data_IF_287183800314
#
_entry.id   IF_287183800314
#
_cell.length_a   1.000
_cell.length_b   1.000
_cell.length_c   1.000
_cell.angle_alpha   90.00
_cell.angle_beta   90.00
_cell.angle_gamma   90.00
#
_symmetry.space_group_name_H-M   'P 1'
#
loop_
_entity.id
_entity.type
_entity.pdbx_description
1 polymer ?
#
# COMPACT_ATOMS: atom_id res chain seq x y z
N UNK A 1 -17.02 9.07 21.11
CA UNK A 1 -17.35 8.81 22.44
C UNK A 1 -18.94 8.19 21.81
N UNK A 2 -19.44 7.00 21.90
CA UNK A 2 -20.53 7.05 21.92
C UNK A 2 -21.19 7.13 23.34
N UNK A 3 -22.12 7.72 23.52
CA UNK A 3 -23.30 8.13 24.42
C UNK A 3 -24.67 7.63 23.80
N UNK A 4 -24.71 6.04 24.47
CA UNK A 4 -26.30 5.50 24.60
C UNK A 4 -27.03 6.08 25.96
N UNK A 5 -28.38 6.50 25.35
CA UNK A 5 -29.45 6.72 26.61
C UNK A 5 -30.54 5.48 26.04
N UNK A 6 -31.13 4.67 27.20
CA UNK A 6 -32.14 3.92 27.01
C UNK A 6 -33.37 4.87 26.88
N UNK A 7 -34.49 4.05 26.24
CA UNK A 7 -35.84 4.50 26.71
C UNK A 7 -36.16 5.64 25.58
N UNK A 8 -37.51 4.63 24.73
CA UNK A 8 -38.79 5.11 24.04
C UNK A 8 -38.26 5.50 22.12
N UNK A 9 -39.43 4.99 21.88
CA UNK A 9 -39.32 4.12 20.55
C UNK A 9 -39.49 5.56 18.88
N UNK A 10 -39.04 6.46 19.29
CA UNK A 10 -39.15 7.65 17.88
C UNK A 10 -37.44 7.96 17.42
N UNK A 11 -37.19 7.19 16.20
CA UNK A 11 -36.02 8.03 16.12
C UNK A 11 -35.80 9.36 15.23
N UNK A 12 -34.93 10.44 16.29
CA UNK A 12 -34.93 11.50 15.87
C UNK A 12 -33.53 11.83 15.80
N UNK A 13 -32.82 11.51 14.67
CA UNK A 13 -31.14 11.80 15.22
C UNK A 13 -30.83 13.50 14.76
N UNK A 14 -30.58 13.97 15.21
CA UNK A 14 -30.28 15.54 15.23
C UNK A 14 -28.45 15.59 14.73
N UNK A 15 -28.30 15.66 13.45
CA UNK A 15 -27.17 15.65 13.04
C UNK A 15 -26.87 17.01 12.63
N UNK A 16 -25.97 18.14 14.06
CA UNK A 16 -25.74 19.38 14.03
C UNK A 16 -24.70 19.61 12.85
N UNK A 17 -24.73 20.61 11.92
CA UNK A 17 -24.35 21.25 10.63
C UNK A 17 -24.73 20.56 9.57
N UNK A 18 -25.95 21.13 8.83
CA UNK A 18 -26.42 21.37 7.47
C UNK A 18 -26.76 22.50 7.23
N UNK A 19 -25.99 23.56 6.77
CA UNK A 19 -26.92 24.72 6.26
C UNK A 19 -27.47 24.46 4.82
N UNK A 20 -29.03 24.22 4.43
CA UNK A 20 -29.82 25.15 3.73
C UNK A 20 -31.47 24.77 3.61
N UNK A 21 -32.59 25.51 3.58
CA UNK A 21 -33.75 24.82 3.01
C UNK A 21 -34.15 24.33 2.23
N UNK A 22 -34.59 22.84 1.52
CA UNK A 22 -35.46 22.79 0.87
C UNK A 22 -36.70 21.81 1.30
N UNK A 23 -37.90 22.95 0.70
CA UNK A 23 -39.44 22.24 0.90
C UNK A 23 -39.24 20.84 0.20
N UNK A 24 -39.88 20.07 1.21
CA UNK A 24 -40.28 18.96 0.79
C UNK A 24 -41.97 19.13 0.66
N UNK A 25 -41.98 18.80 -0.83
CA UNK A 25 -43.62 18.15 -0.76
C UNK A 25 -43.66 17.07 -0.50
N UNK A 26 -44.78 16.85 0.59
CA UNK A 26 -45.65 15.32 1.01
C UNK A 26 -46.24 14.91 -0.17
N UNK A 27 -46.04 13.91 -1.01
CA UNK A 27 -46.71 13.21 -1.48
C UNK A 27 -48.09 12.98 -0.60
N UNK A 28 -49.37 12.82 -0.99
CA UNK A 28 -50.75 11.91 -0.09
C UNK A 28 -50.65 10.76 -1.00
N UNK A 29 -50.57 9.60 -0.10
CA UNK A 29 -50.55 8.22 -0.28
C UNK A 29 -51.72 7.87 -0.03
N UNK A 30 -52.76 7.16 -1.23
CA UNK A 30 -53.71 6.77 -1.55
C UNK A 30 -54.27 4.82 -1.03
N UNK A 31 -54.99 4.91 -0.12
CA UNK A 31 -54.52 3.17 0.49
C UNK A 31 -55.65 2.63 -0.76
N UNK A 32 -55.03 1.27 -1.35
CA UNK A 32 -55.97 0.74 -2.08
C UNK A 32 -56.03 -0.58 -1.37
N UNK A 33 -57.81 -0.88 -0.86
CA UNK A 33 -58.21 -1.83 0.20
C UNK A 33 -57.98 -3.57 -0.59
N UNK A 34 -57.39 -3.55 -2.10
CA UNK A 34 -57.25 -4.73 -2.65
C UNK A 34 -56.11 -5.62 -2.43
N UNK A 35 -54.76 -5.13 -1.98
CA UNK A 35 -53.71 -5.97 -1.94
C UNK A 35 -52.58 -5.34 -0.79
N UNK A 36 -53.12 -4.62 0.20
CA UNK A 36 -52.77 -4.73 1.48
C UNK A 36 -50.87 -4.20 1.62
N UNK A 37 -50.91 -3.36 0.52
CA UNK A 37 -49.69 -2.69 -0.02
C UNK A 37 -49.56 -1.04 -0.25
N UNK A 38 -48.82 -0.13 0.47
CA UNK A 38 -48.27 0.92 -0.15
C UNK A 38 -47.59 1.48 -1.18
N UNK A 39 -48.74 1.61 -2.16
CA UNK A 39 -48.18 1.98 -3.59
C UNK A 39 -48.33 3.30 -3.72
N UNK A 40 -46.95 3.92 -4.54
CA UNK A 40 -46.81 5.30 -4.79
C UNK A 40 -47.95 5.50 -6.05
N UNK A 41 -48.91 6.49 -6.18
CA UNK A 41 -49.84 6.68 -7.62
C UNK A 41 -48.70 6.88 -8.57
N UNK A 42 -48.89 6.23 -9.39
CA UNK A 42 -48.53 6.61 -10.98
C UNK A 42 -49.97 6.82 -11.67
N UNK A 43 -49.77 8.50 -11.85
CA UNK A 43 -50.63 8.31 -13.15
C UNK A 43 -50.64 8.10 -14.70
N UNK A 44 -51.77 7.35 -14.67
CA UNK A 44 -51.75 6.83 -16.07
C UNK A 44 -51.80 7.98 -17.11
N UNK A 45 -51.22 7.63 -17.86
CA UNK A 45 -51.28 9.09 -19.33
C UNK A 45 -50.11 10.35 -19.23
N UNK A 46 -48.85 9.93 -18.47
CA UNK A 46 -47.79 10.90 -19.16
C UNK A 46 -46.84 9.79 -20.66
N UNK A 47 -47.11 10.35 -21.67
CA UNK A 47 -46.52 10.12 -23.05
C UNK A 47 -45.31 9.29 -22.95
N UNK A 48 -45.39 8.20 -23.01
CA UNK A 48 -44.32 7.37 -23.29
C UNK A 48 -42.84 7.52 -23.54
N UNK A 49 -42.43 8.69 -22.76
CA UNK A 49 -40.58 8.84 -23.30
C UNK A 49 -40.01 7.82 -23.07
N UNK A 50 -38.85 8.04 -23.99
CA UNK A 50 -37.45 6.99 -23.29
C UNK A 50 -36.97 7.35 -21.99
N UNK A 51 -36.61 6.08 -21.28
CA UNK A 51 -36.32 6.09 -20.07
C UNK A 51 -34.99 6.69 -20.39
N UNK A 52 -33.88 7.09 -18.75
CA UNK A 52 -32.52 6.66 -19.06
C UNK A 52 -31.60 7.73 -19.94
N UNK A 53 -31.96 8.54 -20.37
CA UNK A 53 -31.41 9.75 -20.99
C UNK A 53 -31.19 9.11 -22.85
N UNK A 54 -32.17 8.16 -23.12
CA UNK A 54 -32.49 8.09 -24.42
C UNK A 54 -33.34 8.65 -25.06
N UNK A 55 -33.26 9.03 -26.35
CA UNK A 55 -33.40 10.10 -27.21
C UNK A 55 -34.85 9.47 -28.11
N UNK A 56 -34.41 8.43 -28.44
CA UNK A 56 -35.79 7.77 -29.53
C UNK A 56 -35.63 6.09 -29.13
N UNK A 57 -36.51 5.22 -28.61
CA UNK A 57 -36.56 3.67 -28.08
C UNK A 57 -37.78 2.94 -29.15
N UNK A 58 -37.56 1.62 -28.63
CA UNK A 58 -38.41 0.65 -29.22
C UNK A 58 -38.82 -0.05 -27.63
N UNK A 59 -39.72 -0.60 -27.91
CA UNK A 59 -40.46 -2.10 -26.54
C UNK A 59 -39.12 -2.68 -26.84
N UNK A 60 -38.97 -3.36 -27.68
CA UNK A 60 -38.21 -4.96 -28.36
C UNK A 60 -36.66 -4.54 -28.53
N UNK A 61 -35.91 -3.16 -28.74
CA UNK A 61 -34.88 -3.43 -29.31
C UNK A 61 -33.77 -2.17 -27.79
N UNK A 62 -34.83 -1.52 -26.68
CA UNK A 62 -34.49 -0.38 -25.73
C UNK A 62 -34.36 0.63 -26.51
N UNK A 63 -33.46 1.39 -26.07
CA UNK A 63 -33.22 2.63 -27.07
C UNK A 63 -32.17 2.46 -28.25
N UNK A 64 -32.72 3.39 -29.51
CA UNK A 64 -32.18 3.60 -30.17
C UNK A 64 -31.45 4.89 -30.65
N UNK A 65 -30.93 5.66 -29.98
CA UNK A 65 -30.39 6.85 -29.87
C UNK A 65 -29.95 7.13 -28.32
N UNK A 66 -29.26 7.97 -28.49
CA UNK A 66 -28.64 8.38 -26.84
C UNK A 66 -28.99 9.80 -27.30
N UNK A 67 -29.55 10.54 -25.86
CA UNK A 67 -28.89 11.75 -25.50
C UNK A 67 -27.73 12.48 -26.05
N UNK A 68 -27.57 13.55 -26.34
CA UNK A 68 -25.65 14.12 -26.48
C UNK A 68 -25.06 13.65 -24.94
N UNK A 69 -23.35 13.48 -25.45
CA UNK A 69 -22.90 13.01 -24.21
C UNK A 69 -23.29 11.93 -23.36
N UNK A 70 -23.70 10.81 -23.57
CA UNK A 70 -24.04 9.85 -23.45
C UNK A 70 -23.52 8.71 -24.35
N UNK A 71 -23.31 7.53 -24.25
CA UNK A 71 -22.89 6.38 -24.99
C UNK A 71 -23.81 4.76 -24.69
N UNK A 72 -23.89 4.63 -26.11
CA UNK A 72 -24.58 3.87 -26.25
C UNK A 72 -23.54 2.48 -26.60
N UNK A 73 -24.48 1.82 -25.80
CA UNK A 73 -24.27 0.02 -25.51
C UNK A 73 -24.96 -0.92 -26.23
N UNK A 74 -24.81 -2.08 -26.66
CA UNK A 74 -25.57 -3.05 -26.28
C UNK A 74 -25.46 -4.21 -25.51
N UNK A 75 -26.34 -4.06 -24.35
CA UNK A 75 -26.81 -5.35 -23.54
C UNK A 75 -27.41 -6.77 -24.17
N UNK A 76 -26.66 -7.87 -24.02
CA UNK A 76 -27.14 -8.73 -24.67
C UNK A 76 -27.51 -9.79 -23.64
N UNK A 77 -28.47 -10.20 -23.03
CA UNK A 77 -29.55 -11.10 -22.26
C UNK A 77 -30.24 -12.11 -23.32
N UNK A 78 -29.60 -13.04 -23.05
CA UNK A 78 -29.83 -14.17 -23.87
C UNK A 78 -29.61 -14.10 -25.27
N UNK A 79 -30.44 -14.36 -26.05
CA UNK A 79 -31.18 -14.18 -27.51
C UNK A 79 -31.30 -12.70 -27.75
N UNK A 80 -31.85 -12.07 -26.56
CA UNK A 80 -32.19 -10.31 -27.02
C UNK A 80 -30.89 -9.41 -27.05
N UNK A 81 -30.81 -8.51 -27.89
CA UNK A 81 -30.01 -7.57 -27.53
C UNK A 81 -30.52 -5.88 -27.67
N UNK A 82 -30.15 -5.49 -26.53
CA UNK A 82 -31.15 -4.13 -26.05
C UNK A 82 -30.06 -3.10 -26.14
N UNK A 83 -30.22 -1.88 -26.34
CA UNK A 83 -29.62 -1.10 -26.70
C UNK A 83 -29.70 -0.06 -25.40
N UNK A 84 -28.91 0.26 -24.17
CA UNK A 84 -28.69 1.07 -23.35
C UNK A 84 -27.88 2.78 -23.55
N UNK A 85 -28.46 3.67 -22.75
CA UNK A 85 -27.28 4.75 -22.93
C UNK A 85 -27.00 4.87 -21.61
N UNK A 86 -25.72 4.94 -21.27
CA UNK A 86 -24.83 5.69 -20.08
C UNK A 86 -24.07 6.67 -20.05
N UNK A 87 -23.47 7.42 -18.64
CA UNK A 87 -22.73 8.32 -18.52
C UNK A 87 -21.28 8.33 -19.22
N UNK A 88 -20.46 6.68 -18.82
CA UNK A 88 -19.55 5.78 -18.55
C UNK A 88 -19.54 4.66 -19.08
N UNK A 89 -18.70 4.09 -19.60
CA UNK A 89 -18.60 2.56 -19.94
C UNK A 89 -18.26 1.98 -19.31
N UNK A 90 -18.98 0.43 -19.43
CA UNK A 90 -18.46 -0.41 -18.58
C UNK A 90 -17.47 -1.09 -18.58
N UNK A 91 -16.78 -1.60 -17.29
CA UNK A 91 -15.46 -2.50 -17.63
C UNK A 91 -15.18 -3.14 -18.44
N UNK A 92 -14.13 -3.30 -18.96
CA UNK A 92 -13.56 -3.94 -20.32
C UNK A 92 -14.08 -3.08 -21.38
N UNK A 93 -14.64 -1.92 -21.79
CA UNK A 93 -14.91 -1.04 -22.75
C UNK A 93 -14.35 0.26 -22.53
N UNK A 94 -14.07 0.76 -23.58
CA UNK A 94 -13.58 2.75 -23.55
C UNK A 94 -14.54 3.22 -24.13
N UNK A 95 -14.80 4.17 -24.60
CA UNK A 95 -15.66 5.62 -25.19
C UNK A 95 -15.15 5.58 -25.84
N UNK A 96 -16.02 5.48 -26.99
CA UNK A 96 -15.35 6.08 -28.61
C UNK A 96 -16.30 7.59 -28.96
N UNK A 97 -16.09 8.57 -29.16
CA UNK A 97 -16.98 9.44 -29.59
C UNK A 97 -16.81 9.50 -31.15
N UNK A 98 -17.98 9.19 -31.59
CA UNK A 98 -18.37 9.70 -33.35
C UNK A 98 -19.23 10.83 -33.72
N UNK A 99 -19.05 11.36 -34.99
CA UNK A 99 -19.85 12.60 -35.44
C UNK A 99 -21.24 12.21 -35.04
N UNK A 100 -21.44 10.90 -35.18
CA UNK A 100 -22.81 10.33 -35.66
C UNK A 100 -23.44 10.04 -33.91
N UNK A 101 -22.68 8.94 -33.15
CA UNK A 101 -22.96 8.36 -32.11
C UNK A 101 -21.69 8.12 -31.38
N UNK A 102 -21.77 8.13 -29.89
CA UNK A 102 -20.84 8.09 -28.87
C UNK A 102 -21.59 6.71 -28.18
N UNK A 103 -20.29 5.89 -28.42
CA UNK A 103 -20.55 4.15 -28.24
C UNK A 103 -19.14 3.58 -27.52
N UNK A 104 -19.46 2.96 -26.49
CA UNK A 104 -18.78 2.15 -26.39
C UNK A 104 -18.02 0.80 -26.71
N UNK A 105 -16.96 0.86 -26.81
CA UNK A 105 -16.20 -0.38 -28.13
C UNK A 105 -15.36 -1.36 -27.00
N UNK A 106 -14.86 -2.04 -26.98
CA UNK A 106 -15.20 -3.42 -25.86
C UNK A 106 -13.32 -3.26 -26.54
N UNK A 107 -12.47 -3.36 -24.65
CA UNK A 107 -11.15 -3.16 -24.80
C UNK A 107 -10.64 -4.89 -25.73
N UNK A 108 -8.72 -4.79 -25.87
CA UNK A 108 -8.55 -6.15 -26.58
C UNK A 108 -8.79 -6.74 -25.48
N UNK A 109 -8.29 -8.28 -26.48
CA UNK A 109 -8.35 -9.36 -25.24
C UNK A 109 -7.65 -10.04 -24.21
N UNK A 110 -6.80 -9.62 -24.11
CA UNK A 110 -5.65 -9.33 -23.59
C UNK A 110 -5.48 -8.21 -22.24
N UNK A 111 -6.19 -7.03 -22.63
CA UNK A 111 -6.86 -5.86 -21.27
C UNK A 111 -8.03 -5.98 -21.08
N UNK A 112 -8.06 -5.75 -19.40
CA UNK A 112 -8.96 -5.91 -18.38
C UNK A 112 -9.54 -4.27 -18.36
N UNK A 113 -9.12 -3.18 -17.85
CA UNK A 113 -9.31 -1.62 -18.79
C UNK A 113 -8.23 -1.11 -19.49
N UNK A 114 -9.44 -0.41 -20.40
CA UNK A 114 -8.71 0.58 -21.61
C UNK A 114 -8.70 2.05 -21.31
N UNK A 115 -8.34 2.74 -21.71
CA UNK A 115 -8.36 4.53 -22.11
C UNK A 115 -8.73 4.60 -23.59
N UNK A 116 -8.57 3.70 -24.80
CA UNK A 116 -8.64 3.70 -25.78
C UNK A 116 -7.76 2.07 -26.39
N UNK A 117 -8.24 2.20 -27.35
CA UNK A 117 -7.79 0.82 -28.18
C UNK A 117 -6.44 0.41 -28.54
N UNK A 118 -5.91 1.47 -28.35
CA UNK A 118 -3.89 1.26 -28.10
C UNK A 118 -3.23 1.17 -27.13
N UNK A 119 -4.54 2.14 -25.85
CA UNK A 119 -3.46 2.22 -24.58
C UNK A 119 -4.88 1.44 -23.35
N UNK A 120 -4.04 0.44 -22.63
CA UNK A 120 -4.23 -0.87 -21.60
C UNK A 120 -4.07 0.08 -20.18
N UNK A 121 -5.30 0.42 -19.04
CA UNK A 121 -4.68 0.67 -18.05
C UNK A 121 -4.01 -0.39 -17.02
N UNK A 122 -5.09 -1.61 -17.28
CA UNK A 122 -4.55 -2.79 -16.52
C UNK A 122 -4.76 -4.10 -17.39
N UNK A 123 -4.09 -5.08 -17.02
CA UNK A 123 -3.92 -6.16 -18.31
C UNK A 123 -4.77 -7.06 -17.55
N UNK A 124 -5.42 -8.04 -18.37
CA UNK A 124 -5.82 -9.32 -17.51
C UNK A 124 -4.70 -10.12 -16.77
N UNK A 125 -5.05 -11.49 -15.71
CA UNK A 125 -4.29 -12.51 -15.38
C UNK A 125 -3.43 -12.77 -16.29
N UNK A 126 -2.10 -13.25 -16.37
CA UNK A 126 -1.13 -13.46 -17.20
C UNK A 126 -0.46 -12.54 -18.14
N UNK A 127 -1.04 -11.54 -17.84
CA UNK A 127 -0.41 -10.34 -19.31
C UNK A 127 0.46 -9.56 -18.37
N UNK A 128 1.61 -8.39 -18.67
CA UNK A 128 2.18 -7.67 -17.87
C UNK A 128 2.23 -6.67 -18.77
N UNK A 129 1.77 -5.06 -18.12
CA UNK A 129 1.84 -3.95 -18.81
C UNK A 129 2.84 -3.38 -18.99
N UNK A 130 3.34 -2.83 -20.07
CA UNK A 130 4.20 -2.19 -20.51
C UNK A 130 3.61 -1.16 -21.60
N UNK A 131 4.08 -0.04 -21.22
CA UNK A 131 4.12 1.05 -22.37
C UNK A 131 1.83 1.48 -22.35
N UNK A 132 1.45 0.96 -21.85
CA UNK A 132 0.24 0.79 -22.53
C UNK A 132 -0.84 -0.38 -22.67
N UNK A 133 0.48 -1.14 -23.51
CA UNK A 133 0.17 -2.62 -24.06
C UNK A 133 0.28 -3.90 -23.01
N UNK A 134 -0.52 -4.81 -23.33
CA UNK A 134 -0.22 -6.05 -22.46
C UNK A 134 0.54 -6.74 -23.10
N UNK A 135 1.58 -8.02 -22.53
CA UNK A 135 2.74 -8.15 -22.94
C UNK A 135 2.36 -9.98 -22.04
N UNK A 136 2.42 -10.99 -22.94
CA UNK A 136 2.62 -12.48 -22.26
C UNK A 136 3.85 -12.49 -21.43
N UNK A 137 4.82 -11.81 -22.52
CA UNK A 137 6.60 -12.16 -21.55
C UNK A 137 7.01 -10.51 -21.74
N UNK A 138 7.44 -10.19 -20.78
CA UNK A 138 8.08 -8.52 -20.73
C UNK A 138 9.57 -8.67 -21.97
N UNK A 139 9.91 -7.40 -22.43
CA UNK A 139 10.87 -7.05 -23.40
C UNK A 139 12.63 -7.37 -22.70
N UNK A 140 13.11 -7.33 -23.31
CA UNK A 140 14.86 -7.20 -23.10
C UNK A 140 14.69 -6.10 -21.75
N UNK A 141 15.41 -6.56 -20.57
CA UNK A 141 15.93 -5.24 -19.42
C UNK A 141 14.64 -5.09 -18.49
N UNK A 142 13.81 -5.55 -18.61
CA UNK A 142 12.99 -5.80 -18.11
C UNK A 142 12.36 -7.07 -16.83
N UNK A 143 11.78 -6.90 -16.33
CA UNK A 143 11.23 -8.34 -15.20
C UNK A 143 9.75 -8.52 -15.04
N UNK A 144 9.30 -9.27 -15.18
CA UNK A 144 7.82 -9.40 -14.44
C UNK A 144 7.41 -9.64 -12.79
N UNK A 145 6.87 -8.27 -12.62
CA UNK A 145 6.56 -8.15 -11.55
C UNK A 145 5.20 -9.00 -11.18
N UNK A 146 5.01 -9.82 -10.71
CA UNK A 146 4.14 -10.95 -10.41
C UNK A 146 2.81 -9.92 -9.49
N UNK A 147 3.16 -8.84 -8.09
CA UNK A 147 2.38 -8.31 -7.62
C UNK A 147 1.62 -7.56 -8.55
N UNK A 148 2.46 -6.54 -9.37
CA UNK A 148 1.49 -5.20 -9.63
C UNK A 148 1.35 -5.59 -11.23
N UNK A 149 1.12 -7.06 -11.92
CA UNK A 149 1.53 -7.99 -13.14
C UNK A 149 1.62 -6.41 -14.11
N UNK A 150 2.67 -5.98 -14.11
CA UNK A 150 3.50 -5.21 -14.84
C UNK A 150 5.15 -5.28 -15.44
N UNK A 151 5.68 -4.83 -16.25
CA UNK A 151 6.89 -5.14 -16.71
C UNK A 151 7.67 -4.05 -16.03
N UNK A 152 8.80 -4.29 -15.21
CA UNK A 152 9.38 -3.55 -14.36
C UNK A 152 10.66 -3.68 -14.73
N UNK A 153 11.70 -2.44 -14.25
CA UNK A 153 12.98 -2.62 -14.88
C UNK A 153 14.08 -3.31 -13.93
N UNK A 154 14.93 -4.24 -14.39
CA UNK A 154 15.87 -4.93 -13.44
C UNK A 154 16.73 -3.75 -12.86
N UNK A 155 16.79 -4.10 -11.61
CA UNK A 155 17.58 -3.10 -10.79
C UNK A 155 18.67 -4.34 -10.20
N UNK A 156 19.99 -3.72 -10.59
CA UNK A 156 21.20 -4.68 -9.52
C UNK A 156 21.47 -3.71 -8.32
N UNK A 157 22.28 -5.05 -7.97
CA UNK A 157 22.81 -4.00 -6.28
C UNK A 157 23.52 -3.20 -6.65
N UNK A 158 23.63 -2.12 -6.04
CA UNK A 158 24.29 -0.91 -5.72
C UNK A 158 25.30 -0.89 -4.48
N UNK A 159 25.75 -0.34 -4.26
CA UNK A 159 26.61 -0.79 -3.01
C UNK A 159 27.32 0.95 -3.07
N UNK A 160 27.53 1.15 -1.81
CA UNK A 160 28.03 2.50 -1.43
C UNK A 160 29.33 2.53 -1.77
N UNK A 161 30.06 3.27 -1.68
CA UNK A 161 31.56 3.60 -1.46
C UNK A 161 31.99 2.93 -0.11
N UNK A 162 33.37 2.67 -0.47
CA UNK A 162 34.06 1.30 0.36
C UNK A 162 34.52 2.51 2.18
N UNK A 163 34.06 2.33 3.25
CA UNK A 163 35.04 3.19 3.98
C UNK A 163 36.53 2.64 4.05
N UNK A 164 36.66 4.15 4.74
CA UNK A 164 37.85 3.86 5.40
C UNK A 164 38.57 2.51 6.10
N UNK A 165 39.65 2.69 5.94
CA UNK A 165 40.49 0.88 6.13
C UNK A 165 40.39 0.82 7.63
N UNK A 166 39.96 0.03 8.22
CA UNK A 166 40.12 -0.29 10.12
C UNK A 166 41.85 0.08 10.32
N UNK A 167 42.19 0.28 11.14
CA UNK A 167 43.43 -0.36 12.09
C UNK A 167 43.79 -1.25 11.99
N UNK A 168 44.94 -1.56 11.56
CA UNK A 168 45.58 -2.99 11.15
C UNK A 168 45.60 -3.62 12.84
N UNK A 169 44.59 -4.65 13.26
CA UNK A 169 44.87 -5.46 14.37
C UNK A 169 45.10 -6.70 14.24
N UNK A 170 45.77 -7.46 15.22
CA UNK A 170 46.03 -8.90 15.55
C UNK A 170 45.49 -9.45 16.71
N UNK A 171 44.43 -10.68 16.55
CA UNK A 171 44.21 -10.98 17.38
C UNK A 171 42.97 -10.56 18.30
N UNK A 172 43.10 -8.83 17.94
CA UNK A 172 41.52 -7.85 18.55
C UNK A 172 42.80 -6.63 18.93
N UNK A 173 44.61 -7.37 19.06
CA UNK A 173 44.82 -6.28 19.24
C UNK A 173 45.55 -5.29 18.23
N UNK A 174 45.59 -3.75 18.61
CA UNK A 174 46.24 -2.95 17.62
C UNK A 174 47.77 -2.56 18.36
N UNK A 175 48.07 -2.99 18.99
CA UNK A 175 49.91 -2.89 18.98
C UNK A 175 50.51 -4.24 19.85
N UNK A 176 52.00 -3.87 19.91
CA UNK A 176 52.75 -5.44 20.08
C UNK A 176 53.04 -6.47 18.70
N UNK A 177 52.61 -6.56 17.88
CA UNK A 177 52.79 -6.73 16.31
C UNK A 177 53.57 -6.23 15.35
N UNK A 178 53.91 -6.90 14.17
CA UNK A 178 54.46 -6.47 12.93
C UNK A 178 53.27 -6.85 11.87
N UNK A 179 52.65 -7.64 11.91
CA UNK A 179 51.73 -8.40 11.11
C UNK A 179 50.45 -8.54 11.36
N UNK A 180 49.20 -7.90 10.56
CA UNK A 180 47.61 -8.10 11.17
C UNK A 180 47.12 -8.10 10.22
N UNK A 181 45.69 -7.90 10.36
CA UNK A 181 44.43 -7.35 9.33
C UNK A 181 44.16 -6.45 9.83
N UNK A 182 43.56 -5.40 8.87
CA UNK A 182 42.87 -4.89 8.28
C UNK A 182 41.22 -5.05 7.43
N UNK A 183 40.22 -4.02 7.82
CA UNK A 183 39.28 -4.65 7.34
C UNK A 183 38.03 -3.50 6.74
N UNK A 184 37.55 -3.36 5.56
CA UNK A 184 36.83 -2.26 5.20
C UNK A 184 35.50 -2.68 4.97
N UNK A 185 34.34 -2.05 4.90
CA UNK A 185 32.97 -2.16 4.57
C UNK A 185 32.32 -1.28 4.12
N UNK A 186 31.62 -1.86 3.16
CA UNK A 186 30.63 -1.04 2.61
C UNK A 186 29.00 -1.48 2.51
N UNK A 187 28.09 -0.37 2.36
CA UNK A 187 26.64 -0.94 2.51
C UNK A 187 26.15 -1.56 1.15
N UNK A 188 24.94 -1.58 1.34
CA UNK A 188 23.88 -1.76 0.08
C UNK A 188 23.06 -0.79 0.05
N UNK A 189 23.27 0.12 -1.24
CA UNK A 189 22.19 0.92 -1.52
C UNK A 189 21.29 0.99 -1.69
N UNK A 190 21.35 0.01 -3.03
CA UNK A 190 19.80 -0.17 -3.73
C UNK A 190 19.99 -2.10 -3.78
N UNK A 191 19.01 -2.47 -3.56
CA UNK A 191 18.66 -3.92 -3.35
C UNK A 191 18.61 -4.69 -4.72
N UNK A 192 19.29 -5.43 -5.42
CA UNK A 192 18.67 -6.30 -6.64
C UNK A 192 17.26 -6.63 -6.28
N UNK A 193 17.26 -6.95 -7.95
CA UNK A 193 15.61 -7.19 -8.35
C UNK A 193 15.72 -8.84 -8.42
N UNK A 194 14.57 -9.93 -8.46
CA UNK A 194 14.63 -11.07 -8.78
C UNK A 194 15.47 -11.80 -9.85
N UNK A 195 15.70 -11.02 -11.00
CA UNK A 195 17.02 -11.26 -12.26
C UNK A 195 18.09 -10.19 -12.20
N UNK A 196 18.39 -9.62 -11.00
CA UNK A 196 19.52 -8.44 -10.71
C UNK A 196 20.26 -9.21 -10.28
N UNK A 197 21.41 -8.95 -10.40
CA UNK A 197 23.11 -9.37 -10.22
C UNK A 197 22.69 -9.33 -8.83
N UNK A 198 23.76 -10.41 -8.21
CA UNK A 198 24.46 -10.79 -7.13
C UNK A 198 24.95 -9.64 -6.31
N UNK A 199 24.89 -8.85 -5.21
CA UNK A 199 25.31 -8.09 -4.40
C UNK A 199 26.90 -8.46 -4.37
N UNK A 200 28.03 -7.60 -4.57
CA UNK A 200 29.29 -7.81 -4.55
C UNK A 200 29.37 -7.73 -2.32
N UNK A 201 30.26 -7.89 -2.64
CA UNK A 201 30.86 -8.69 -1.42
C UNK A 201 31.06 -7.46 -0.16
N UNK A 202 30.40 -7.42 0.84
CA UNK A 202 30.27 -6.15 1.65
C UNK A 202 31.44 -5.39 2.83
N UNK A 203 31.97 -6.57 2.64
CA UNK A 203 33.25 -6.54 3.99
C UNK A 203 34.72 -7.75 2.54
N UNK A 204 35.57 -6.43 3.16
CA UNK A 204 37.13 -7.43 2.59
C UNK A 204 38.32 -6.89 3.61
N UNK A 205 38.88 -7.87 3.56
CA UNK A 205 39.87 -7.83 4.58
C UNK A 205 41.53 -8.20 3.99
N UNK A 206 42.30 -7.31 4.53
CA UNK A 206 43.52 -7.25 3.43
C UNK A 206 44.58 -7.46 4.84
N UNK A 207 45.88 -7.86 4.37
CA UNK A 207 47.21 -8.23 5.05
C UNK A 207 47.64 -7.21 5.63
N UNK A 208 48.47 -6.61 6.54
CA UNK A 208 48.99 -5.34 6.82
C UNK A 208 50.07 -5.64 7.52
N UNK A 209 51.12 -4.46 7.85
CA UNK A 209 52.54 -5.13 8.59
C UNK A 209 52.63 -3.14 8.87
N UNK A 210 52.85 -3.04 10.10
CA UNK A 210 53.22 -1.94 11.10
C UNK A 210 54.22 -2.24 12.03
N UNK A 211 55.15 -1.01 11.93
CA UNK A 211 55.67 -0.89 13.17
C UNK A 211 55.63 -1.53 14.63
N UNK A 212 56.34 -2.74 15.03
CA UNK A 212 55.74 -3.13 16.14
C UNK A 212 56.00 -1.81 17.75
N UNK A 213 55.19 -1.24 17.83
CA UNK A 213 54.86 -0.67 18.93
C UNK A 213 54.46 -1.37 20.34
N UNK A 214 55.37 -1.05 21.71
CA UNK A 214 55.43 -1.40 23.17
C UNK A 214 53.75 -1.29 23.06
N UNK A 215 53.01 -2.46 23.56
CA UNK A 215 52.10 -2.10 24.09
C UNK A 215 51.83 -1.30 25.56
N UNK A 216 50.90 -0.51 25.83
CA UNK A 216 50.65 0.48 26.99
C UNK A 216 50.54 -0.78 28.19
N UNK A 217 51.27 -1.07 28.70
CA UNK A 217 50.70 -2.10 30.12
C UNK A 217 49.34 -1.75 30.47
N UNK A 218 48.56 -2.04 30.15
CA UNK A 218 47.20 -1.80 30.67
C UNK A 218 47.14 -1.53 32.48
N UNK A 219 46.61 -0.73 33.10
CA UNK A 219 45.75 -0.62 34.30
C UNK A 219 44.58 -1.45 33.28
N UNK A 220 44.47 -2.55 34.32
CA UNK A 220 43.11 -3.31 33.98
C UNK A 220 42.15 -2.87 33.48
N UNK A 221 41.58 -2.61 32.11
CA UNK A 221 40.80 -2.18 31.39
C UNK A 221 39.31 -3.05 32.01
N UNK A 222 38.86 -2.06 32.58
CA UNK A 222 37.24 -2.54 32.97
C UNK A 222 36.55 -3.31 31.67
N UNK A 223 36.38 -4.24 32.04
CA UNK A 223 35.74 -5.08 30.95
C UNK A 223 34.13 -4.38 31.36
N UNK A 224 33.71 -3.55 29.73
CA UNK A 224 32.86 -2.71 29.82
C UNK A 224 31.74 -3.94 29.30
N UNK A 225 31.43 -4.57 30.41
CA UNK A 225 30.06 -5.82 30.48
C UNK A 225 28.84 -4.94 29.89
N UNK A 226 28.83 -4.50 28.26
CA UNK A 226 27.70 -4.05 27.85
C UNK A 226 26.31 -5.02 27.72
N UNK A 227 25.86 -5.10 29.16
CA UNK A 227 24.46 -5.57 29.41
C UNK A 227 23.81 -4.49 28.59
N UNK A 228 23.26 -5.63 27.72
CA UNK A 228 22.05 -5.68 26.70
C UNK A 228 20.73 -5.53 27.52
N UNK A 229 19.80 -4.66 28.03
CA UNK A 229 18.12 -5.11 28.64
C UNK A 229 17.39 -4.36 27.35
N UNK A 230 16.55 -5.76 27.08
CA UNK A 230 15.33 -5.40 25.95
C UNK A 230 14.41 -4.42 26.91
N UNK A 231 14.24 -3.15 26.05
CA UNK A 231 13.45 -2.14 26.15
C UNK A 231 11.94 -2.47 25.82
N UNK A 232 11.10 -3.19 27.20
CA UNK A 232 9.69 -3.62 26.35
C UNK A 232 8.73 -2.41 27.28
N UNK A 233 8.80 -1.79 25.71
CA UNK A 233 7.70 -0.34 25.82
C UNK A 233 6.38 -0.78 26.09
N UNK A 234 6.07 -0.65 27.73
CA UNK A 234 4.77 -1.08 27.57
C UNK A 234 3.66 0.51 27.19
N UNK A 235 2.94 -0.13 25.95
CA UNK A 235 1.83 0.56 25.07
C UNK A 235 1.05 0.99 26.23
N UNK A 236 0.86 1.98 27.46
CA UNK A 236 -0.49 2.13 27.91
C UNK A 236 -0.35 3.87 27.88
N UNK A 237 0.53 4.51 27.03
CA UNK A 237 0.54 6.07 27.08
C UNK A 237 0.55 6.84 25.97
N UNK A 238 0.00 5.88 24.87
CA UNK A 238 0.07 6.75 23.12
C UNK A 238 -1.02 6.65 22.44
N UNK A 239 -1.88 7.31 23.15
CA UNK A 239 -3.04 8.18 22.15
C UNK A 239 -2.77 9.15 21.32
N UNK A 240 -1.58 9.61 20.58
CA UNK A 240 -1.22 10.06 19.94
C UNK A 240 -0.20 9.97 19.32
N UNK A 241 0.36 9.42 18.04
CA UNK A 241 1.34 9.77 16.98
C UNK A 241 1.26 8.58 15.72
N UNK A 242 0.26 8.41 14.86
CA UNK A 242 0.42 7.70 13.94
C UNK A 242 1.88 7.86 12.85
N UNK A 243 2.85 7.57 13.56
CA UNK A 243 4.31 7.22 12.55
C UNK A 243 5.36 6.64 14.03
N UNK A 244 5.02 5.60 14.36
CA UNK A 244 6.35 5.20 15.15
C UNK A 244 7.00 3.68 14.67
N UNK A 245 7.80 3.54 13.80
CA UNK A 245 8.18 2.66 12.87
C UNK A 245 9.15 1.93 13.90
N UNK A 246 8.86 0.80 14.10
CA UNK A 246 9.75 -0.49 15.22
C UNK A 246 11.09 -0.51 14.29
N UNK A 247 12.00 0.54 15.12
CA UNK A 247 13.58 0.46 14.94
C UNK A 247 14.00 -0.10 16.41
N UNK A 248 14.23 -1.77 16.52
CA UNK A 248 14.96 -2.05 17.48
C UNK A 248 15.30 -2.04 18.98
N UNK A 249 14.69 -2.83 20.03
CA UNK A 249 14.57 -2.44 21.07
C UNK A 249 15.72 -2.96 21.98
N UNK A 250 17.17 -2.55 21.28
CA UNK A 250 18.24 -2.82 22.29
C UNK A 250 18.93 -1.47 22.61
N UNK A 251 18.84 -0.79 23.87
CA UNK A 251 19.61 0.51 24.67
C UNK A 251 20.77 -0.21 24.97
N UNK A 252 22.18 0.09 25.01
CA UNK A 252 22.88 0.12 25.30
C UNK A 252 23.64 0.90 26.16
N UNK A 253 24.01 0.79 27.85
CA UNK A 253 24.35 1.96 28.22
C UNK A 253 25.81 1.59 29.27
N UNK A 254 26.86 2.60 29.15
CA UNK A 254 27.81 2.62 29.80
C UNK A 254 27.75 2.40 31.24
N UNK A 255 27.57 1.27 32.34
CA UNK A 255 27.15 1.21 33.88
C UNK A 255 28.59 2.15 34.20
N UNK A 256 29.37 2.87 34.16
CA UNK A 256 30.04 3.82 34.96
C UNK A 256 29.94 5.76 35.07
N UNK A 257 29.38 5.91 34.17
CA UNK A 257 28.57 7.01 33.88
C UNK A 257 27.63 7.68 34.45
N UNK A 258 26.87 6.69 35.71
CA UNK A 258 25.62 6.83 36.51
C UNK A 258 25.66 7.84 37.64
N UNK A 259 24.92 8.47 38.21
CA UNK A 259 25.44 9.08 39.42
C UNK A 259 24.68 8.11 40.54
N UNK A 260 24.78 7.92 41.74
CA UNK A 260 24.52 7.28 42.38
C UNK A 260 23.16 7.03 43.02
N UNK A 261 22.50 7.89 42.44
CA UNK A 261 20.60 7.90 42.30
C UNK A 261 19.84 7.22 41.59
N UNK A 262 20.57 6.05 40.62
CA UNK A 262 19.74 5.39 39.84
C UNK A 262 19.36 4.04 40.60
N UNK A 263 20.66 3.57 41.98
CA UNK A 263 19.89 2.27 42.78
C UNK A 263 18.84 2.32 42.99
N UNK A 264 17.97 2.94 43.45
CA UNK A 264 16.77 2.81 43.96
C UNK A 264 15.96 2.68 43.12
N UNK A 265 16.03 2.62 41.79
CA UNK A 265 14.91 1.66 40.90
C UNK A 265 15.11 0.36 40.45
N UNK A 266 15.86 -0.19 40.83
CA UNK A 266 16.59 -1.88 41.24
C UNK A 266 15.96 -3.05 42.04
N UNK A 267 15.62 -1.91 43.04
CA UNK A 267 15.01 -3.00 44.26
C UNK A 267 13.62 -3.11 44.15
N UNK A 268 13.23 -2.85 43.42
CA UNK A 268 11.45 -3.36 43.04
C UNK A 268 11.56 -4.28 41.62
N UNK A 269 12.43 -4.90 41.39
CA UNK A 269 12.91 -6.07 40.28
C UNK A 269 13.52 -7.20 40.40
N UNK A 270 13.93 -7.59 42.07
CA UNK A 270 14.10 -8.65 42.81
C UNK A 270 13.00 -9.70 43.21
N UNK A 271 12.11 -9.69 41.98
CA UNK A 271 11.14 -10.79 42.02
C UNK A 271 11.23 -11.83 41.22
N UNK A 272 11.86 -11.87 40.26
CA UNK A 272 12.30 -12.88 39.44
C UNK A 272 13.75 -13.37 38.78
N UNK A 273 13.84 -14.20 39.85
CA UNK A 273 14.66 -15.28 39.32
C UNK A 273 14.23 -16.12 38.55
N UNK A 274 14.29 -16.59 37.22
CA UNK A 274 14.87 -17.38 36.85
C UNK A 274 15.35 -17.66 35.31
N UNK A 275 16.63 -18.26 35.34
CA UNK A 275 17.43 -18.83 34.79
C UNK A 275 17.17 -18.47 32.92
N UNK A 276 18.14 -18.21 31.93
CA UNK A 276 18.70 -18.48 31.01
C UNK A 276 19.70 -18.77 31.11
N UNK A 277 20.55 -20.05 31.24
CA UNK A 277 21.87 -19.60 30.90
C UNK A 277 21.82 -20.82 29.62
N UNK A 278 22.45 -20.35 28.23
CA UNK A 278 23.12 -20.47 27.11
C UNK A 278 24.00 -19.47 26.89
#
# INVERSE_FOLDING_TARGET
>A
MLCCLPFSPTLLCFCRDCWAPKLWKVRPLVFSAETDKMLYAVHPNVSQGCQGGCATCSDYNGCLSCKPRLFFVLERNGMKQIGVCLSSCPSGYYGTRSPDINKCTKCKADCDTCFNKNFCTKCKNGFYLHLGKCLDTCPEGLEANNHTMECTSIVHCETSEWSPWSPCTKKGKTCGFKRGTETRVREIIQHPSAKGNLCPPMSETRKCVVQRKKCPKGERGTTIEVKCVVCVFNFHDLTSMHTAKIMSPICCFDINSLPASTYNMVDKYQGLKRIMSM
#
